data_IF_293742531890
#
_entry.id   IF_293742531890
#
_cell.length_a   1.000
_cell.length_b   1.000
_cell.length_c   1.000
_cell.angle_alpha   90.00
_cell.angle_beta   90.00
_cell.angle_gamma   90.00
#
_symmetry.space_group_name_H-M   'P 1'
#
loop_
_entity.id
_entity.type
_entity.pdbx_description
1 polymer ?
#
# COMPACT_ATOMS: atom_id res chain seq x y z
N UNK A 1 -13.89 43.03 -56.99
CA UNK A 1 -14.82 42.02 -57.24
C UNK A 1 -14.23 40.97 -57.56
N UNK A 2 -14.62 40.05 -56.95
CA UNK A 2 -14.22 38.17 -56.45
C UNK A 2 -12.85 38.24 -56.51
N UNK A 3 -12.14 37.32 -56.06
CA UNK A 3 -12.89 35.76 -54.93
C UNK A 3 -11.71 35.25 -54.85
N UNK A 4 -11.78 34.63 -53.28
CA UNK A 4 -11.95 33.51 -52.89
C UNK A 4 -11.10 32.26 -54.12
N UNK A 5 -9.52 31.92 -52.59
CA UNK A 5 -9.14 30.72 -52.57
C UNK A 5 -8.81 30.58 -51.15
N UNK A 6 -9.29 30.43 -50.41
CA UNK A 6 -9.38 29.93 -48.86
C UNK A 6 -9.61 28.05 -49.37
N UNK A 7 -8.53 27.52 -49.85
CA UNK A 7 -8.96 25.75 -49.45
C UNK A 7 -8.42 25.56 -47.80
N UNK A 8 -9.47 25.70 -47.23
CA UNK A 8 -9.65 24.68 -46.20
C UNK A 8 -10.40 23.84 -45.87
N UNK A 9 -8.63 22.87 -46.03
CA UNK A 9 -9.33 21.26 -46.17
C UNK A 9 -10.06 20.98 -44.48
N UNK A 10 -11.14 21.59 -44.44
CA UNK A 10 -12.33 20.74 -43.81
C UNK A 10 -11.76 19.24 -43.74
N UNK A 11 -10.84 19.39 -42.52
CA UNK A 11 -10.48 17.71 -42.16
C UNK A 11 -12.00 16.57 -41.38
N UNK A 12 -12.64 16.51 -42.05
CA UNK A 12 -14.07 16.00 -41.78
C UNK A 12 -13.04 14.54 -41.10
N UNK A 13 -13.20 14.30 -39.84
CA UNK A 13 -12.64 13.35 -39.59
C UNK A 13 -14.25 12.89 -39.08
N UNK A 14 -14.41 11.58 -39.71
CA UNK A 14 -15.36 11.02 -39.44
C UNK A 14 -15.67 11.00 -37.75
N UNK A 15 -17.10 11.59 -37.29
CA UNK A 15 -17.18 10.98 -36.05
C UNK A 15 -17.49 9.81 -35.99
N UNK A 16 -16.27 8.88 -35.49
CA UNK A 16 -16.27 7.63 -35.11
C UNK A 16 -16.90 7.81 -33.84
N UNK A 17 -18.30 7.07 -33.42
CA UNK A 17 -18.37 6.83 -32.28
C UNK A 17 -17.67 6.60 -31.06
N UNK A 18 -17.49 7.81 -30.21
CA UNK A 18 -16.63 7.45 -28.90
C UNK A 18 -17.68 6.90 -28.37
N UNK A 19 -17.69 5.06 -28.38
CA UNK A 19 -18.68 4.17 -27.73
C UNK A 19 -17.77 4.60 -26.31
N UNK A 20 -18.32 4.90 -25.09
CA UNK A 20 -17.91 5.19 -23.88
C UNK A 20 -17.08 3.93 -23.95
N UNK A 21 -15.80 4.04 -23.49
CA UNK A 21 -14.62 2.72 -23.18
C UNK A 21 -14.82 2.28 -21.98
N UNK A 22 -15.74 1.45 -21.70
CA UNK A 22 -16.07 1.12 -20.01
C UNK A 22 -14.61 0.00 -19.61
N UNK A 23 -13.90 0.21 -18.61
CA UNK A 23 -12.68 -0.34 -18.61
C UNK A 23 -13.75 -1.05 -17.20
N UNK A 24 -13.40 -2.37 -17.37
CA UNK A 24 -14.04 -3.35 -16.69
C UNK A 24 -12.79 -4.18 -16.00
N UNK A 25 -12.62 -4.08 -14.72
CA UNK A 25 -12.12 -4.87 -13.79
C UNK A 25 -12.45 -5.78 -13.35
N UNK A 26 -11.62 -7.47 -13.17
CA UNK A 26 -11.48 -8.42 -12.41
C UNK A 26 -10.72 -8.51 -11.46
N UNK A 27 -11.33 -9.06 -10.46
CA UNK A 27 -10.66 -8.99 -9.26
C UNK A 27 -10.59 -10.67 -9.31
N UNK A 28 -9.34 -11.16 -9.13
CA UNK A 28 -9.02 -12.70 -8.90
C UNK A 28 -8.21 -12.73 -7.79
N UNK A 29 -8.01 -13.94 -7.13
CA UNK A 29 -7.12 -15.38 -6.10
C UNK A 29 -5.74 -14.35 -6.96
N UNK A 30 -4.73 -14.35 -6.03
CA UNK A 30 -3.51 -14.25 -6.93
C UNK A 30 -3.10 -16.10 -7.27
N UNK A 31 -2.39 -15.99 -7.78
CA UNK A 31 -1.54 -17.13 -8.59
C UNK A 31 -0.33 -17.06 -8.55
N UNK A 32 0.62 -18.40 -9.05
CA UNK A 32 1.77 -17.85 -9.76
C UNK A 32 2.13 -17.96 -11.15
N UNK A 33 0.72 -17.80 -11.66
CA UNK A 33 0.80 -17.25 -13.10
C UNK A 33 0.76 -15.69 -13.11
N UNK A 34 0.45 -14.84 -12.53
CA UNK A 34 0.83 -13.32 -11.82
C UNK A 34 2.34 -12.99 -11.31
N UNK A 35 2.85 -13.66 -11.10
CA UNK A 35 3.62 -13.36 -10.42
C UNK A 35 5.06 -12.70 -11.45
N UNK A 36 5.02 -12.89 -12.75
CA UNK A 36 5.74 -11.69 -13.52
C UNK A 36 5.36 -10.38 -13.00
N UNK A 37 3.94 -9.90 -12.92
CA UNK A 37 3.55 -8.45 -13.37
C UNK A 37 3.27 -7.97 -11.49
N UNK A 38 2.91 -8.82 -10.64
CA UNK A 38 3.11 -8.95 -9.37
C UNK A 38 4.89 -7.86 -8.84
N UNK A 39 5.72 -8.70 -9.34
CA UNK A 39 7.26 -8.44 -9.34
C UNK A 39 7.41 -7.15 -9.69
N UNK A 40 6.83 -6.93 -10.78
CA UNK A 40 7.13 -5.31 -11.83
C UNK A 40 6.35 -4.28 -11.34
N UNK A 41 5.18 -4.72 -10.31
CA UNK A 41 4.45 -3.77 -9.58
C UNK A 41 5.01 -3.43 -8.35
N UNK A 42 5.07 -4.43 -7.66
CA UNK A 42 6.10 -4.15 -6.35
C UNK A 42 8.02 -3.71 -6.66
N UNK A 43 7.97 -3.86 -7.81
CA UNK A 43 9.62 -3.45 -8.44
C UNK A 43 9.46 -1.80 -8.57
N UNK A 44 8.40 -1.27 -9.31
CA UNK A 44 7.98 0.22 -9.31
C UNK A 44 8.29 1.00 -7.98
N UNK A 45 7.48 -0.43 -6.78
CA UNK A 45 7.40 0.77 -5.46
C UNK A 45 8.71 0.34 -4.80
N UNK A 46 9.09 -0.34 -4.67
CA UNK A 46 10.58 -0.87 -4.10
C UNK A 46 12.16 -0.27 -4.79
N UNK A 47 11.36 0.21 -6.19
CA UNK A 47 13.06 1.15 -7.18
C UNK A 47 12.97 2.08 -6.14
N UNK A 48 14.37 1.96 -6.68
CA UNK A 48 15.34 3.21 -5.91
C UNK A 48 15.72 3.50 -4.58
N UNK A 49 15.37 2.20 -3.78
CA UNK A 49 15.14 2.13 -2.42
C UNK A 49 16.29 1.15 -2.16
N UNK A 50 17.27 1.05 -0.74
CA UNK A 50 17.25 0.17 0.02
C UNK A 50 17.14 -1.50 -0.09
N UNK A 51 15.73 -1.54 -0.31
CA UNK A 51 15.24 -2.18 -0.13
C UNK A 51 14.61 -3.18 -1.29
N UNK A 52 15.27 -2.67 -2.22
CA UNK A 52 14.73 -3.29 -3.80
C UNK A 52 14.32 -4.47 -4.38
N UNK A 53 15.19 -5.72 -3.53
CA UNK A 53 15.12 -7.24 -2.92
C UNK A 53 13.79 -7.60 -2.78
N UNK A 54 13.25 -6.88 -2.41
CA UNK A 54 11.81 -7.28 -1.25
C UNK A 54 10.63 -7.54 -2.91
N UNK A 55 11.11 -6.20 -3.63
CA UNK A 55 9.27 -7.09 -4.83
C UNK A 55 9.53 -8.24 -5.10
N UNK A 56 10.54 -8.96 -5.54
CA UNK A 56 11.25 -10.40 -5.74
C UNK A 56 10.54 -11.15 -4.67
N UNK A 57 11.04 -11.12 -3.40
CA UNK A 57 10.32 -12.20 -2.50
C UNK A 57 9.00 -11.89 -2.17
N UNK A 58 8.32 -10.61 -2.19
CA UNK A 58 6.73 -10.36 -1.93
C UNK A 58 6.31 -10.95 -3.14
N UNK A 59 6.82 -10.70 -4.69
CA UNK A 59 6.09 -11.49 -5.65
C UNK A 59 6.05 -12.99 -5.52
N UNK A 60 7.43 -13.88 -5.23
CA UNK A 60 6.64 -14.91 -4.45
C UNK A 60 6.10 -15.14 -3.95
N UNK A 61 5.83 -14.69 -2.13
CA UNK A 61 4.96 -15.23 -1.53
C UNK A 61 3.52 -14.45 -2.09
N UNK A 62 3.37 -13.50 -2.49
CA UNK A 62 1.86 -13.41 -2.75
C UNK A 62 1.39 -14.19 -3.63
N UNK A 63 1.91 -14.37 -4.61
CA UNK A 63 1.54 -15.74 -5.88
C UNK A 63 1.44 -17.05 -5.06
N UNK A 64 2.21 -17.16 -3.99
CA UNK A 64 1.68 -18.73 -3.38
C UNK A 64 0.97 -18.71 -2.59
N UNK A 65 0.22 -17.49 -2.29
CA UNK A 65 -0.59 -17.59 -0.99
C UNK A 65 -2.04 -16.78 -1.56
N UNK A 66 -3.06 -17.40 -2.07
CA UNK A 66 -4.58 -16.89 -2.70
C UNK A 66 -4.89 -16.32 -1.51
N UNK A 67 -4.89 -17.10 -0.37
CA UNK A 67 -6.18 -16.99 0.68
C UNK A 67 -6.96 -15.34 0.91
N UNK A 68 -4.93 -14.04 0.91
CA UNK A 68 -5.32 -13.13 1.67
C UNK A 68 -5.02 -12.08 0.69
N UNK A 69 -5.94 -11.61 -0.47
CA UNK A 69 -4.94 -10.87 -1.23
C UNK A 69 -5.97 -11.02 -2.48
N UNK A 70 -6.15 -10.03 -3.21
CA UNK A 70 -6.16 -9.97 -5.01
C UNK A 70 -5.56 -9.22 -5.89
N UNK A 71 -5.91 -9.75 -7.48
CA UNK A 71 -5.33 -8.88 -8.64
C UNK A 71 -6.37 -8.63 -9.02
N UNK A 72 -5.92 -7.33 -9.99
CA UNK A 72 -7.30 -6.78 -10.77
C UNK A 72 -6.88 -6.74 -11.79
N UNK A 73 -7.17 -7.72 -13.14
CA UNK A 73 -6.90 -7.58 -14.38
C UNK A 73 -7.97 -6.80 -15.17
N UNK A 74 -7.46 -5.72 -15.81
CA UNK A 74 -8.15 -5.54 -16.93
C UNK A 74 -9.18 -6.58 -18.16
N UNK A 75 -9.90 -6.34 -19.36
CA UNK A 75 -10.45 -7.06 -19.84
C UNK A 75 -9.28 -7.69 -20.84
N UNK A 76 -8.34 -7.59 -21.25
CA UNK A 76 -6.91 -8.10 -22.02
C UNK A 76 -5.97 -9.12 -21.06
N UNK A 77 -6.81 -9.21 -19.66
CA UNK A 77 -6.00 -10.29 -18.66
C UNK A 77 -4.80 -9.60 -18.08
N UNK A 78 -4.50 -8.40 -18.48
CA UNK A 78 -3.65 -8.10 -17.76
C UNK A 78 -3.69 -7.31 -16.41
N UNK A 79 -2.81 -7.58 -15.63
CA UNK A 79 -2.91 -7.08 -14.49
C UNK A 79 -2.16 -5.93 -13.83
N UNK A 80 -3.76 -5.36 -13.50
CA UNK A 80 -3.49 -3.53 -13.15
C UNK A 80 -3.02 -3.01 -11.48
N UNK A 81 -3.34 -3.94 -10.75
CA UNK A 81 -2.93 -3.99 -10.01
C UNK A 81 -3.32 -5.19 -8.77
N UNK A 82 -2.13 -5.27 -7.61
CA UNK A 82 -2.90 -6.62 -7.03
C UNK A 82 -2.79 -5.29 -5.26
N UNK A 83 -3.29 -6.55 -3.92
CA UNK A 83 -3.40 -6.06 -2.92
C UNK A 83 -2.92 -7.32 -2.16
N UNK A 84 -2.12 -7.57 -1.14
CA UNK A 84 -2.47 -9.03 -0.42
C UNK A 84 -1.60 -8.66 1.22
N UNK A 85 -1.88 -9.15 1.97
CA UNK A 85 -1.34 -8.88 3.63
C UNK A 85 -1.11 -10.32 3.68
N UNK A 86 0.38 -10.23 4.02
CA UNK A 86 1.46 -11.19 3.94
C UNK A 86 2.01 -11.77 5.68
N UNK A 87 2.05 -12.54 6.50
CA UNK A 87 2.26 -12.52 7.34
C UNK A 87 3.90 -12.85 7.63
N UNK A 88 4.15 -11.38 8.12
CA UNK A 88 5.56 -11.47 8.50
C UNK A 88 6.33 -12.38 9.36
N UNK A 89 5.37 -13.44 9.83
CA UNK A 89 6.03 -13.93 10.88
C UNK A 89 6.44 -15.26 10.42
N UNK A 90 6.29 -15.48 9.30
CA UNK A 90 6.60 -16.87 8.61
C UNK A 90 7.29 -16.39 7.78
N UNK A 91 8.05 -15.45 7.02
CA UNK A 91 8.81 -15.02 6.40
C UNK A 91 9.89 -14.61 6.58
N UNK A 92 10.16 -14.49 7.99
CA UNK A 92 11.20 -14.10 8.71
C UNK A 92 12.27 -14.97 8.49
N UNK A 93 12.68 -15.73 8.09
CA UNK A 93 14.13 -16.50 7.22
C UNK A 93 14.34 -15.98 6.37
N UNK A 94 13.37 -14.91 5.34
CA UNK A 94 13.93 -14.14 4.30
C UNK A 94 14.49 -13.02 4.39
N UNK A 95 16.05 -13.02 4.09
CA UNK A 95 16.69 -11.31 4.41
C UNK A 95 16.25 -9.92 4.03
N UNK A 96 15.10 -10.20 3.09
CA UNK A 96 14.39 -8.95 2.73
C UNK A 96 13.51 -8.78 3.70
N UNK A 97 12.96 -9.55 4.37
CA UNK A 97 11.42 -9.78 4.91
C UNK A 97 12.21 -9.28 6.71
N UNK A 98 13.34 -9.89 6.74
CA UNK A 98 14.13 -9.43 8.10
C UNK A 98 14.61 -8.05 7.74
N UNK A 99 14.97 -7.10 6.78
CA UNK A 99 15.52 -5.92 6.55
C UNK A 99 14.51 -4.83 6.54
N UNK A 100 13.20 -5.49 6.18
CA UNK A 100 12.14 -4.62 6.09
C UNK A 100 10.97 -4.57 7.74
N UNK A 101 11.40 -5.63 8.49
CA UNK A 101 11.27 -5.67 10.32
C UNK A 101 12.36 -4.58 10.66
N UNK A 102 13.51 -5.23 10.34
CA UNK A 102 14.57 -3.95 11.04
C UNK A 102 14.12 -2.81 10.97
N UNK A 103 13.77 -2.66 9.83
CA UNK A 103 12.90 -1.07 9.37
C UNK A 103 12.24 -0.21 10.41
N UNK A 104 11.52 -1.15 10.72
CA UNK A 104 10.09 -1.14 11.99
C UNK A 104 10.74 -0.45 13.01
N UNK A 105 11.75 -2.19 13.82
CA UNK A 105 12.35 -1.90 14.84
C UNK A 105 12.88 -0.74 15.31
N UNK A 106 14.11 -0.24 13.93
CA UNK A 106 14.54 1.11 14.48
C UNK A 106 13.50 2.20 14.64
N UNK A 107 12.71 2.46 13.88
CA UNK A 107 11.47 3.76 13.44
C UNK A 107 11.14 3.42 15.14
N UNK A 108 10.98 1.97 15.74
CA UNK A 108 9.86 2.04 16.91
C UNK A 108 11.09 2.43 18.00
N UNK A 109 12.12 1.96 18.05
CA UNK A 109 13.06 2.25 19.29
C UNK A 109 12.97 4.03 19.08
N UNK A 110 13.36 4.68 18.15
CA UNK A 110 13.05 6.30 18.09
C UNK A 110 12.22 6.73 18.77
N UNK A 111 10.59 6.42 18.25
CA UNK A 111 9.60 6.70 18.77
C UNK A 111 8.71 6.23 19.66
N UNK A 112 9.31 5.16 20.28
CA UNK A 112 8.39 4.67 21.71
C UNK A 112 8.35 5.63 22.85
N UNK A 113 8.92 6.57 22.94
CA UNK A 113 8.81 7.01 23.89
C UNK A 113 8.34 8.86 23.93
N UNK A 114 7.97 8.49 22.67
CA UNK A 114 7.63 9.89 22.21
C UNK A 114 6.13 9.51 21.79
N UNK A 115 5.84 8.57 21.30
CA UNK A 115 4.44 8.28 20.97
C UNK A 115 3.37 6.77 21.77
N UNK A 116 2.87 7.31 22.98
CA UNK A 116 2.38 5.90 23.59
C UNK A 116 1.71 4.90 22.55
N UNK A 117 1.12 4.90 22.24
CA UNK A 117 0.84 4.16 20.84
C UNK A 117 2.11 2.56 20.66
N UNK A 118 2.57 3.63 19.86
CA UNK A 118 4.41 2.61 19.41
C UNK A 118 4.80 2.08 21.07
N UNK A 119 4.92 3.08 21.83
CA UNK A 119 5.39 2.26 23.18
C UNK A 119 4.37 0.74 23.86
N UNK A 120 3.32 0.67 23.59
CA UNK A 120 2.42 -0.20 23.81
C UNK A 120 2.53 -1.43 22.60
N UNK A 121 2.29 -0.93 20.93
CA UNK A 121 2.29 -1.80 20.37
C UNK A 121 4.20 -2.78 20.41
N UNK A 122 5.03 -1.83 20.47
CA UNK A 122 6.39 -2.14 20.98
C UNK A 122 6.54 -3.40 22.39
N UNK A 123 5.84 -3.55 22.98
CA UNK A 123 5.75 -4.14 24.51
C UNK A 123 5.08 -5.61 24.20
N UNK A 124 4.12 -4.94 23.35
CA UNK A 124 3.44 -6.29 23.06
C UNK A 124 3.93 -7.59 21.78
N UNK A 125 4.57 -6.46 21.21
CA UNK A 125 5.78 -7.35 20.03
C UNK A 125 7.18 -8.23 20.48
N UNK A 126 7.54 -7.56 21.64
CA UNK A 126 8.73 -7.92 22.92
C UNK A 126 7.84 -9.66 23.68
N UNK A 127 6.37 -9.39 23.73
CA UNK A 127 5.96 -10.23 24.53
C UNK A 127 5.07 -11.53 23.53
N UNK A 128 5.62 -11.46 22.29
CA UNK A 128 5.40 -12.61 21.58
C UNK A 128 3.94 -12.54 21.04
N UNK A 129 2.83 -11.40 21.32
CA UNK A 129 1.33 -11.37 21.76
C UNK A 129 0.80 -10.93 20.06
N UNK A 130 1.35 -10.12 19.18
CA UNK A 130 1.51 -9.15 17.96
C UNK A 130 1.51 -10.54 17.08
N UNK A 131 0.49 -10.97 15.96
CA UNK A 131 0.56 -11.57 14.78
C UNK A 131 0.31 -10.25 13.61
N UNK A 132 1.70 -9.78 13.15
CA UNK A 132 1.77 -8.87 12.40
C UNK A 132 1.49 -9.51 10.87
N UNK A 133 0.76 -8.67 10.24
CA UNK A 133 -0.09 -8.81 8.88
C UNK A 133 1.31 -7.55 8.19
N UNK A 134 2.11 -7.65 6.68
CA UNK A 134 2.15 -6.58 5.98
C UNK A 134 1.94 -6.66 5.11
N UNK A 135 0.69 -5.50 5.06
CA UNK A 135 -0.07 -5.05 3.35
C UNK A 135 1.36 -4.80 2.34
N UNK A 136 1.44 -5.31 1.41
CA UNK A 136 1.70 -5.03 0.13
C UNK A 136 0.66 -4.74 -1.04
N UNK A 137 1.30 -3.55 -1.52
CA UNK A 137 0.41 -3.57 -3.03
C UNK A 137 1.17 -2.75 -3.84
N UNK A 138 0.82 -2.86 -5.26
CA UNK A 138 1.18 -2.38 -6.15
C UNK A 138 0.80 -2.57 -7.54
N UNK A 139 0.22 -1.01 -7.75
CA UNK A 139 -0.86 -0.62 -8.83
C UNK A 139 -0.10 0.32 -9.99
N UNK A 140 -0.99 0.37 -11.10
CA UNK A 140 -1.00 1.61 -12.17
C UNK A 140 -1.42 2.46 -11.27
N UNK A 141 -0.61 4.36 -11.42
CA UNK A 141 -1.27 5.48 -11.02
C UNK A 141 -2.22 5.48 -10.94
N UNK A 142 -3.07 5.28 -12.46
CA UNK A 142 -4.17 5.96 -13.28
C UNK A 142 -4.91 4.96 -12.75
N UNK A 143 -5.26 4.31 -12.11
CA UNK A 143 -6.44 3.50 -11.75
C UNK A 143 -7.47 4.25 -11.19
N UNK A 144 -8.67 3.98 -10.96
CA UNK A 144 -9.52 4.69 -10.56
C UNK A 144 -10.00 4.27 -9.06
N UNK A 145 -10.21 5.56 -8.36
CA UNK A 145 -10.39 5.41 -6.80
C UNK A 145 -11.24 4.25 -6.54
N UNK A 146 -12.58 3.61 -7.31
CA UNK A 146 -13.20 2.97 -6.96
C UNK A 146 -12.25 1.56 -7.23
N UNK A 147 -11.60 1.42 -7.87
CA UNK A 147 -10.83 0.32 -7.86
C UNK A 147 -10.28 0.36 -6.89
N UNK A 148 -9.98 1.29 -6.36
CA UNK A 148 -8.44 1.09 -5.23
C UNK A 148 -9.45 1.02 -4.30
N UNK A 149 -10.27 1.53 -3.75
CA UNK A 149 -11.65 1.02 -2.85
C UNK A 149 -11.68 -0.81 -2.75
N UNK A 150 -12.29 -1.18 -4.47
CA UNK A 150 -12.39 -2.65 -4.02
C UNK A 150 -11.30 -3.41 -3.65
N UNK A 151 -9.95 -3.01 -4.15
CA UNK A 151 -8.92 -3.76 -3.22
C UNK A 151 -9.15 -4.34 -1.77
N UNK A 152 -9.51 -2.68 -0.88
CA UNK A 152 -9.46 -3.05 0.68
C UNK A 152 -10.68 -3.72 0.87
N UNK A 153 -11.62 -3.51 0.07
CA UNK A 153 -13.25 -4.39 0.55
C UNK A 153 -12.80 -6.08 0.18
N UNK A 154 -12.08 -6.32 -0.96
CA UNK A 154 -11.89 -7.65 -1.35
C UNK A 154 -10.63 -8.61 -0.10
N UNK A 155 -10.00 -7.69 0.39
CA UNK A 155 -8.68 -8.38 1.15
C UNK A 155 -10.00 -8.10 2.75
N UNK A 156 -10.43 -7.19 3.10
CA UNK A 156 -11.31 -6.97 3.86
C UNK A 156 -12.27 -8.49 3.90
N UNK A 157 -13.05 -8.38 2.97
CA UNK A 157 -13.74 -9.78 2.99
C UNK A 157 -12.84 -11.02 3.37
N UNK A 158 -11.85 -11.07 2.27
CA UNK A 158 -10.89 -12.28 2.96
C UNK A 158 -10.68 -12.95 3.95
N UNK A 159 -10.13 -11.90 4.93
CA UNK A 159 -9.40 -11.34 6.39
C UNK A 159 -10.78 -11.93 7.11
N UNK A 160 -11.57 -11.45 6.82
CA UNK A 160 -13.13 -12.12 7.71
C UNK A 160 -13.91 -14.04 7.27
N UNK A 161 -13.28 -14.27 6.03
CA UNK A 161 -13.50 -15.89 5.45
C UNK A 161 -12.78 -16.34 6.04
N UNK A 162 -11.21 -15.94 6.17
CA UNK A 162 -10.09 -16.75 6.52
C UNK A 162 -9.96 -16.69 8.38
N UNK A 163 -11.02 -15.97 8.95
CA UNK A 163 -11.10 -15.50 10.15
C UNK A 163 -12.42 -16.66 10.33
N UNK A 164 -13.24 -16.93 9.88
CA UNK A 164 -14.29 -17.95 9.51
C UNK A 164 -14.48 -19.18 9.54
N UNK A 165 -15.40 -19.59 10.39
CA UNK A 165 -16.10 -21.40 10.23
C UNK A 165 -16.40 -22.16 8.65
N UNK A 166 -16.34 -20.86 8.15
CA UNK A 166 -16.19 -21.46 6.14
C UNK A 166 -14.92 -21.40 5.60
N UNK A 167 -13.94 -21.13 6.43
CA UNK A 167 -12.80 -21.72 5.91
C UNK A 167 -12.59 -23.05 5.30
N UNK A 168 -11.71 -23.13 4.30
CA UNK A 168 -11.96 -24.35 3.62
C UNK A 168 -10.43 -24.85 2.48
N UNK A 169 -9.61 -23.54 2.81
CA UNK A 169 -8.03 -23.77 2.46
C UNK A 169 -7.07 -24.47 2.85
N UNK A 170 -6.10 -24.93 2.66
CA UNK A 170 -5.19 -26.27 2.84
C UNK A 170 -4.36 -25.31 3.79
N UNK A 171 -3.95 -24.20 3.31
CA UNK A 171 -3.33 -23.69 4.33
C UNK A 171 -4.07 -23.39 6.18
N UNK A 172 -3.05 -23.13 7.37
CA UNK A 172 -3.76 -23.40 8.49
C UNK A 172 -4.32 -21.75 8.76
N UNK A 173 -5.10 -21.73 9.25
CA UNK A 173 -6.07 -20.94 9.16
C UNK A 173 -5.61 -19.38 9.92
N UNK A 174 -5.11 -20.15 11.57
CA UNK A 174 -3.94 -19.38 12.35
C UNK A 174 -2.81 -18.36 11.70
N UNK A 175 -2.63 -18.78 10.83
CA UNK A 175 -1.75 -18.05 9.75
C UNK A 175 -2.19 -16.52 9.55
N UNK A 176 -3.43 -16.58 9.16
CA UNK A 176 -4.38 -15.69 8.66
C UNK A 176 -4.90 -14.06 10.14
N UNK A 177 -4.92 -14.87 11.18
CA UNK A 177 -5.11 -14.08 12.46
C UNK A 177 -4.22 -12.99 12.67
N UNK A 178 -3.99 -12.18 11.97
CA UNK A 178 -4.00 -10.66 12.21
C UNK A 178 -4.10 -9.96 13.28
N UNK A 179 -2.81 -9.59 14.52
CA UNK A 179 -3.88 -8.08 15.39
C UNK A 179 -3.18 -6.89 14.79
N UNK A 180 -2.46 -6.68 13.91
CA UNK A 180 -2.04 -5.52 13.19
C UNK A 180 -1.37 -5.65 12.02
N UNK A 181 -1.71 -4.81 10.86
CA UNK A 181 -0.97 -4.89 9.87
C UNK A 181 0.14 -3.50 9.82
N UNK A 182 1.17 -4.01 8.82
CA UNK A 182 1.78 -2.72 8.60
C UNK A 182 1.90 -2.39 7.75
N UNK A 183 1.77 -1.41 7.51
CA UNK A 183 2.05 -0.63 5.83
C UNK A 183 2.81 0.43 5.62
N UNK A 184 3.78 0.47 4.59
CA UNK A 184 4.74 0.80 3.96
C UNK A 184 4.19 2.07 3.07
N UNK A 185 4.76 2.93 3.19
CA UNK A 185 4.46 3.86 1.92
C UNK A 185 5.64 5.27 2.15
N UNK A 186 5.92 5.74 0.64
CA UNK A 186 7.44 7.29 0.63
C UNK A 186 5.94 8.37 0.73
N UNK A 187 7.21 9.10 1.60
CA UNK A 187 6.71 10.60 1.46
C UNK A 187 7.82 11.14 0.98
N UNK A 188 7.45 13.03 1.25
CA UNK A 188 8.85 13.96 1.43
C UNK A 188 8.22 14.76 2.22
N UNK A 189 9.22 14.91 2.94
CA UNK A 189 9.71 15.93 4.66
C UNK A 189 9.05 17.21 4.00
N UNK A 190 8.56 18.28 4.61
CA UNK A 190 8.91 19.29 4.74
C UNK A 190 10.91 19.83 5.28
N UNK A 191 10.80 20.87 4.16
CA UNK A 191 12.54 21.08 3.98
C UNK A 191 12.63 22.20 5.15
N UNK A 192 12.79 21.00 6.54
CA UNK A 192 13.93 21.53 7.34
C UNK A 192 14.64 21.53 7.13
N UNK A 193 15.48 23.25 6.84
CA UNK A 193 17.36 23.26 7.31
C UNK A 193 17.91 22.32 7.75
N UNK A 194 18.96 21.79 7.77
CA UNK A 194 19.87 21.22 8.51
C UNK A 194 19.91 22.01 9.66
N UNK A 195 19.49 22.05 10.92
CA UNK A 195 19.47 22.06 12.23
C UNK A 195 20.10 21.16 13.13
N UNK A 196 21.56 21.04 13.43
CA UNK A 196 22.15 20.35 14.06
C UNK A 196 21.98 20.55 15.55
N UNK A 197 21.14 21.19 15.86
CA UNK A 197 20.43 20.70 17.22
C UNK A 197 19.30 20.48 17.57
N UNK A 198 18.91 19.38 17.20
CA UNK A 198 17.52 18.96 18.12
C UNK A 198 17.63 17.94 19.11
N UNK A 199 18.55 18.19 19.89
CA UNK A 199 18.50 17.32 21.24
C UNK A 199 17.96 18.42 22.41
N UNK A 200 16.90 18.51 21.99
CA UNK A 200 15.33 19.38 23.43
C UNK A 200 13.78 18.80 22.72
N UNK A 201 13.11 17.93 23.73
CA UNK A 201 11.70 18.41 23.71
C UNK A 201 10.86 18.53 22.63
N UNK A 202 10.39 17.94 21.58
CA UNK A 202 9.51 17.85 21.31
C UNK A 202 8.28 16.82 20.98
N UNK A 203 7.52 16.87 21.95
CA UNK A 203 6.01 16.17 22.03
C UNK A 203 5.14 16.30 21.13
N UNK A 204 5.66 16.88 19.51
CA UNK A 204 5.48 16.86 18.20
C UNK A 204 4.91 15.70 17.60
N UNK A 205 3.45 15.15 16.91
CA UNK A 205 3.11 14.24 16.07
C UNK A 205 3.76 14.36 14.82
N UNK A 206 4.69 13.24 14.73
CA UNK A 206 6.05 12.67 13.55
C UNK A 206 4.90 13.36 11.97
N UNK A 207 3.60 13.40 12.17
CA UNK A 207 3.29 13.60 10.75
C UNK A 207 3.12 15.40 10.81
N UNK A 208 3.32 15.89 11.48
CA UNK A 208 3.34 17.43 11.37
C UNK A 208 4.43 17.77 10.29
N UNK A 209 5.70 16.68 10.31
CA UNK A 209 6.58 16.97 9.28
C UNK A 209 6.50 16.65 7.99
N UNK A 210 5.32 16.33 7.49
CA UNK A 210 4.71 15.56 6.14
C UNK A 210 3.99 16.75 5.49
N UNK A 211 4.82 17.52 4.47
CA UNK A 211 3.86 18.52 3.26
C UNK A 211 2.58 18.02 3.39
N UNK A 212 1.98 18.64 2.59
CA UNK A 212 0.45 18.60 2.55
C UNK A 212 0.12 17.67 1.68
N UNK A 213 0.66 17.36 0.38
CA UNK A 213 0.33 16.81 -0.75
C UNK A 213 1.68 15.71 -1.60
N UNK A 214 2.05 14.87 -0.50
CA UNK A 214 3.19 14.55 -0.55
C UNK A 214 3.69 12.92 -0.05
N UNK A 215 2.50 12.32 -0.13
CA UNK A 215 2.26 11.29 0.08
C UNK A 215 2.85 10.37 -1.33
N UNK A 216 3.13 8.99 -1.64
CA UNK A 216 3.29 8.86 -2.91
C UNK A 216 1.97 8.21 -3.35
N UNK A 217 0.48 8.15 -2.56
CA UNK A 217 -0.65 7.85 -2.90
C UNK A 217 -1.70 8.45 -2.19
N UNK A 218 -2.88 8.30 -3.17
CA UNK A 218 -4.29 9.38 -2.69
C UNK A 218 -4.09 8.06 -1.49
N UNK A 219 -4.70 7.46 -1.40
CA UNK A 219 -5.39 6.52 -0.51
C UNK A 219 -4.42 6.10 0.96
N UNK A 220 -2.66 6.94 1.11
CA UNK A 220 -1.98 6.89 2.19
C UNK A 220 -2.65 8.02 2.91
N UNK A 221 -3.22 8.97 2.92
CA UNK A 221 -4.11 9.62 4.19
C UNK A 221 -4.95 9.23 4.56
N UNK A 222 -5.61 7.91 4.26
CA UNK A 222 -6.74 7.68 4.92
C UNK A 222 -6.36 6.62 5.49
N UNK A 223 -5.03 5.50 5.53
CA UNK A 223 -4.21 4.90 5.69
C UNK A 223 -3.83 5.29 7.27
N UNK A 224 -3.21 6.84 7.15
CA UNK A 224 -2.52 7.10 7.93
C UNK A 224 -3.08 7.77 9.13
N UNK A 225 -4.68 8.12 9.05
CA UNK A 225 -5.28 9.08 9.79
C UNK A 225 -6.57 7.43 10.31
N UNK A 226 -6.75 6.42 10.16
CA UNK A 226 -7.26 5.32 10.26
C UNK A 226 -6.11 4.22 11.61
N UNK A 227 -5.05 4.78 11.33
CA UNK A 227 -3.60 3.76 12.20
C UNK A 227 -3.96 4.46 13.69
N UNK A 228 -2.95 2.91 14.21
CA UNK A 228 -2.63 3.49 15.36
C UNK A 228 -1.70 4.24 15.76
N UNK A 229 -0.78 4.76 14.76
CA UNK A 229 0.35 5.33 14.90
C UNK A 229 1.06 5.34 13.61
N UNK A 230 1.71 6.37 13.21
CA UNK A 230 2.34 6.71 12.42
C UNK A 230 4.06 7.13 12.77
N UNK A 231 5.09 6.78 12.00
CA UNK A 231 6.53 6.92 11.92
C UNK A 231 7.13 7.18 11.14
N UNK A 232 8.12 8.11 10.96
CA UNK A 232 8.29 8.69 9.88
C UNK A 232 10.02 8.31 9.69
N UNK A 233 10.50 7.71 9.12
CA UNK A 233 12.20 7.47 8.74
C UNK A 233 12.76 8.40 7.73
N UNK A 234 13.88 9.56 8.03
CA UNK A 234 14.46 9.92 7.12
C UNK A 234 14.90 9.09 5.78
N UNK A 235 14.87 9.15 4.41
CA UNK A 235 15.50 8.45 3.73
C UNK A 235 16.04 9.24 2.34
N UNK A 236 16.71 8.82 1.35
CA UNK A 236 17.10 9.39 -0.16
C UNK A 236 16.63 7.98 -0.64
N UNK A 237 14.99 8.07 -1.34
CA UNK A 237 14.09 6.93 -2.20
C UNK A 237 13.52 7.16 -3.18
N UNK A 238 14.66 7.73 -4.22
CA UNK A 238 14.39 8.75 -5.58
C UNK A 238 13.82 9.70 -4.89
N UNK A 239 12.50 10.20 -5.69
CA UNK A 239 11.78 11.33 -5.21
C UNK A 239 11.45 12.26 -4.00
N UNK A 240 11.20 10.30 -3.55
CA UNK A 240 10.86 10.68 -1.90
C UNK A 240 11.86 11.27 -0.58
N UNK A 241 11.67 11.44 0.37
CA UNK A 241 12.92 11.93 1.28
C UNK A 241 12.53 11.00 2.65
N UNK A 242 11.67 10.05 2.74
CA UNK A 242 10.75 9.51 3.55
C UNK A 242 10.13 8.06 3.28
N UNK A 243 10.68 7.00 4.21
CA UNK A 243 9.46 6.17 4.65
C UNK A 243 8.58 6.91 5.43
N UNK A 244 7.47 6.13 5.11
CA UNK A 244 5.60 6.65 6.50
C UNK A 244 5.28 4.88 7.14
N UNK A 245 5.55 4.74 7.57
CA UNK A 245 5.58 3.61 8.39
C UNK A 245 4.27 3.56 9.28
N UNK A 246 2.87 2.95 8.93
CA UNK A 246 1.62 3.27 9.65
C UNK A 246 1.51 1.58 10.00
N UNK A 247 0.99 1.89 11.42
CA UNK A 247 0.68 0.36 12.22
C UNK A 247 -0.99 0.53 12.43
N UNK A 248 -1.70 -0.59 11.60
CA UNK A 248 -3.01 -0.29 12.40
C UNK A 248 -3.42 -1.82 12.75
N UNK A 249 -4.51 -1.68 14.25
CA UNK A 249 -5.37 -3.16 13.92
C UNK A 249 -6.41 -3.21 12.96
N UNK A 250 -7.07 -4.05 13.23
CA UNK A 250 -7.86 -4.81 12.44
C UNK A 250 -8.95 -4.33 12.13
N UNK A 251 -9.15 -3.28 13.26
CA UNK A 251 -10.57 -2.57 12.85
C UNK A 251 -9.98 -1.07 12.38
N UNK A 252 -9.01 -0.33 12.34
CA UNK A 252 -8.31 0.05 11.51
C UNK A 252 -8.43 0.10 9.99
N UNK A 253 -7.82 -1.24 9.70
CA UNK A 253 -8.45 -1.59 8.71
C UNK A 253 -9.49 -1.53 7.41
N UNK A 254 -10.37 -1.85 8.83
CA UNK A 254 -11.98 -1.95 8.08
C UNK A 254 -12.44 -0.32 8.09
N UNK A 255 -11.70 0.52 8.90
CA UNK A 255 -12.05 2.12 8.77
C UNK A 255 -11.71 2.86 7.48
N UNK A 256 -10.55 2.24 7.28
CA UNK A 256 -9.95 2.38 5.67
C UNK A 256 -10.99 2.01 4.75
N UNK A 257 -11.03 0.69 4.52
CA UNK A 257 -11.75 -0.19 3.54
C UNK A 257 -13.10 0.58 3.66
N UNK A 258 -14.13 1.11 4.55
CA UNK A 258 -14.96 1.71 4.45
C UNK A 258 -15.27 3.20 4.15
N UNK A 259 -13.99 3.98 4.72
CA UNK A 259 -13.69 5.50 4.33
C UNK A 259 -13.75 5.69 2.48
N UNK A 260 -12.75 4.80 2.02
CA UNK A 260 -12.19 4.34 0.94
C UNK A 260 -13.29 4.40 -0.18
N UNK A 261 -14.33 3.26 0.22
CA UNK A 261 -15.60 3.13 -0.79
C UNK A 261 -16.56 4.39 -0.32
N UNK A 262 -17.15 4.93 0.76
CA UNK A 262 -17.61 5.98 1.04
C UNK A 262 -17.41 7.48 0.40
N UNK A 263 -16.51 7.81 -0.39
CA UNK A 263 -15.58 8.48 -0.69
C UNK A 263 -16.31 8.22 -2.34
N UNK A 264 -17.36 9.66 -2.14
CA UNK A 264 -18.07 10.10 -3.61
C UNK A 264 -17.16 10.25 -4.73
N UNK A 265 -16.22 9.51 -5.31
CA UNK A 265 -15.41 10.24 -6.08
C UNK A 265 -16.41 11.45 -7.48
N UNK A 266 -16.59 12.25 -7.04
CA UNK A 266 -17.00 13.16 -8.68
C UNK A 266 -15.71 13.48 -9.14
#
# INVERSE_FOLDING_TARGET
>A
MNSQDDQSEELFMPEAEFSDVQLNLEFADSSEDFKPEIETLAGAFWAQTPHSELAFELAKIVSAQPEIGTVACGDDSAVLGYHSIINLGQHMHISAIEALFDLLLNALEEYKDTLPPAKLFWQRLKAGTVCLGFLTTGRYTNLPMSAIAAFYQVVKDDIEWASSAKYNSSTPSHLFKFTHILYITKAVLKDTEPSMNQTTGCTTNPLNRLKKRSLARPEDTTIIECSLFTLLVPASLGSFTCWVISVLDLAGYLRVSKALADEDFD
#
